data_IF_308398999880
#
_entry.id   IF_308398999880
#
_cell.length_a   1.000
_cell.length_b   1.000
_cell.length_c   1.000
_cell.angle_alpha   90.00
_cell.angle_beta   90.00
_cell.angle_gamma   90.00
#
_symmetry.space_group_name_H-M   'P 1'
#
loop_
_entity.id
_entity.type
_entity.pdbx_description
1 polymer ?
#
# COMPACT_ATOMS: atom_id res chain seq x y z
N UNK A 1 -15.06 -7.11 23.76
CA UNK A 1 -16.22 -7.70 23.75
C UNK A 1 -17.00 -7.10 22.47
N UNK A 2 -18.01 -8.24 22.05
CA UNK A 2 -18.41 -7.93 20.61
C UNK A 2 -19.21 -6.53 21.00
N UNK A 3 -19.22 -5.59 20.07
CA UNK A 3 -20.20 -3.77 20.31
C UNK A 3 -21.67 -5.39 20.23
N UNK A 4 -22.45 -4.92 20.68
CA UNK A 4 -24.04 -5.01 20.77
C UNK A 4 -24.79 -4.05 20.28
N UNK A 5 -24.26 -3.63 19.25
CA UNK A 5 -25.25 -2.45 17.97
C UNK A 5 -26.81 -2.71 18.64
N UNK A 6 -27.53 -1.40 18.64
CA UNK A 6 -28.95 -1.68 18.34
C UNK A 6 -28.86 -1.90 17.23
N UNK A 7 -30.67 -2.64 16.89
CA UNK A 7 -31.49 -2.84 15.69
C UNK A 7 -31.31 -1.99 14.54
N UNK A 8 -31.48 -0.78 15.09
CA UNK A 8 -31.54 0.45 14.27
C UNK A 8 -30.62 0.75 13.29
N UNK A 9 -29.10 0.87 14.88
CA UNK A 9 -27.92 1.28 13.88
C UNK A 9 -27.31 0.01 13.22
N UNK A 10 -27.70 -1.12 13.15
CA UNK A 10 -27.38 -2.28 12.41
C UNK A 10 -28.27 -2.38 11.24
N UNK A 11 -29.32 -1.64 10.88
CA UNK A 11 -30.88 -1.23 9.85
C UNK A 11 -29.77 -0.29 9.00
N UNK A 12 -29.59 0.80 9.69
CA UNK A 12 -28.83 1.82 9.10
C UNK A 12 -27.14 1.25 8.49
N UNK A 13 -26.67 0.82 8.99
CA UNK A 13 -25.16 0.23 8.14
C UNK A 13 -25.45 -0.37 7.28
N UNK A 14 -26.34 -1.31 7.31
CA UNK A 14 -26.70 -2.17 5.88
C UNK A 14 -26.86 -1.10 4.93
N UNK A 15 -27.42 0.10 4.79
CA UNK A 15 -27.77 1.56 3.76
C UNK A 15 -25.78 1.86 3.39
N UNK A 16 -25.33 1.83 4.35
CA UNK A 16 -23.88 2.78 4.03
C UNK A 16 -23.09 1.16 3.08
N UNK A 17 -23.43 -0.13 3.71
CA UNK A 17 -22.64 -0.98 2.28
C UNK A 17 -23.90 -0.54 1.03
N UNK A 18 -24.80 -0.44 1.17
CA UNK A 18 -25.62 -0.67 -0.15
C UNK A 18 -25.23 0.35 -0.87
N UNK A 19 -24.91 1.64 -0.29
CA UNK A 19 -24.53 2.37 -0.95
C UNK A 19 -23.86 3.14 -2.11
N UNK A 20 -24.25 3.48 -3.56
CA UNK A 20 -23.42 3.07 -4.35
C UNK A 20 -22.76 4.65 -4.92
N UNK A 21 -23.31 5.34 -4.56
CA UNK A 21 -22.52 6.95 -4.66
C UNK A 21 -21.67 7.56 -3.61
N UNK A 22 -21.03 8.03 -3.67
CA UNK A 22 -20.29 8.80 -2.11
C UNK A 22 -21.12 9.87 -1.88
N UNK A 23 -21.91 10.39 -2.21
CA UNK A 23 -23.43 11.24 -1.78
C UNK A 23 -24.07 10.05 -0.79
N UNK A 24 -24.61 8.82 -1.30
CA UNK A 24 -25.30 7.66 -0.87
C UNK A 24 -24.71 7.30 0.24
N UNK A 25 -23.28 7.08 0.43
CA UNK A 25 -22.73 6.74 1.88
C UNK A 25 -21.94 7.71 2.78
N UNK A 26 -22.21 8.88 2.55
CA UNK A 26 -22.26 10.29 3.06
C UNK A 26 -23.83 10.55 3.91
N UNK A 27 -24.85 10.26 3.17
CA UNK A 27 -26.35 10.45 3.99
C UNK A 27 -26.56 9.13 4.86
N UNK A 28 -26.10 7.99 4.44
CA UNK A 28 -26.12 6.74 5.17
C UNK A 28 -25.34 6.59 6.25
N UNK A 29 -24.01 7.03 6.32
CA UNK A 29 -23.29 7.11 7.39
C UNK A 29 -23.50 7.94 8.86
N UNK A 30 -24.09 9.01 8.19
CA UNK A 30 -24.68 10.10 9.57
C UNK A 30 -26.05 9.63 9.81
N UNK A 31 -26.98 9.04 9.28
CA UNK A 31 -28.04 7.91 9.52
C UNK A 31 -27.25 7.17 10.65
N UNK A 32 -26.32 6.49 10.35
CA UNK A 32 -25.55 5.43 11.10
C UNK A 32 -25.23 6.03 12.56
N UNK A 33 -24.11 7.21 12.30
CA UNK A 33 -23.82 7.83 13.81
C UNK A 33 -24.85 8.48 14.74
N UNK A 34 -26.28 8.55 13.80
CA UNK A 34 -27.46 9.16 14.51
C UNK A 34 -27.78 7.75 15.93
N UNK A 35 -28.08 7.02 14.94
CA UNK A 35 -27.98 5.77 15.65
C UNK A 35 -26.86 4.85 16.74
N UNK A 36 -25.80 4.92 16.55
CA UNK A 36 -25.01 4.12 17.34
C UNK A 36 -25.00 5.01 18.86
N UNK A 37 -25.06 4.26 19.83
CA UNK A 37 -25.00 5.03 21.25
C UNK A 37 -23.78 5.58 21.53
N UNK A 38 -23.29 6.15 22.62
CA UNK A 38 -22.26 7.14 23.01
C UNK A 38 -22.11 6.08 24.28
N UNK A 39 -21.22 5.67 24.26
CA UNK A 39 -20.72 4.43 25.27
C UNK A 39 -19.68 4.05 24.99
N UNK A 40 -18.15 3.09 26.15
CA UNK A 40 -17.03 2.63 25.52
C UNK A 40 -17.45 1.37 24.67
N UNK A 41 -18.20 0.69 24.56
CA UNK A 41 -18.31 -0.12 23.73
C UNK A 41 -18.58 -0.08 22.31
N UNK A 42 -18.99 1.19 21.66
CA UNK A 42 -19.56 1.51 20.48
C UNK A 42 -18.27 2.96 20.08
N UNK A 43 -17.61 3.11 20.75
CA UNK A 43 -16.09 4.05 20.68
C UNK A 43 -15.91 4.08 19.52
N UNK A 44 -14.85 2.61 19.32
CA UNK A 44 -14.29 2.66 18.53
C UNK A 44 -14.77 2.97 16.86
N UNK A 45 -16.25 2.06 16.99
CA UNK A 45 -17.35 2.27 15.62
C UNK A 45 -17.45 4.11 15.53
N UNK A 46 -17.88 4.43 16.29
CA UNK A 46 -17.87 6.14 16.31
C UNK A 46 -16.93 6.59 15.83
N UNK A 47 -15.84 6.37 16.25
CA UNK A 47 -14.53 7.04 15.73
C UNK A 47 -14.45 6.91 14.34
N UNK A 48 -14.42 5.35 14.00
CA UNK A 48 -14.30 4.86 12.55
C UNK A 48 -15.50 5.55 11.18
N UNK A 49 -16.87 5.88 12.34
CA UNK A 49 -17.67 6.00 11.25
C UNK A 49 -17.68 7.83 10.70
N UNK A 50 -17.31 8.22 11.85
CA UNK A 50 -17.00 9.94 12.09
C UNK A 50 -15.97 9.88 11.00
N UNK A 51 -14.48 9.20 10.60
CA UNK A 51 -13.40 9.93 10.25
C UNK A 51 -13.52 9.66 8.35
N UNK A 52 -14.62 8.23 8.60
CA UNK A 52 -15.15 8.10 7.23
C UNK A 52 -16.11 9.02 6.72
N UNK A 53 -17.08 9.68 7.29
CA UNK A 53 -17.85 10.21 6.53
C UNK A 53 -17.05 11.76 6.28
N UNK A 54 -15.89 11.90 6.88
CA UNK A 54 -15.31 13.21 7.14
C UNK A 54 -14.03 12.90 5.66
N UNK A 55 -13.67 11.94 5.56
CA UNK A 55 -13.18 11.76 3.91
C UNK A 55 -13.97 11.60 3.34
N UNK A 56 -15.08 10.79 3.39
CA UNK A 56 -16.08 10.69 1.59
C UNK A 56 -16.59 12.47 1.61
N UNK A 57 -17.04 13.40 2.33
CA UNK A 57 -16.74 14.61 2.05
C UNK A 57 -16.19 15.61 1.63
N UNK A 58 -14.77 15.48 2.19
CA UNK A 58 -13.58 15.21 1.24
C UNK A 58 -13.43 15.35 -0.05
N UNK A 59 -13.40 13.53 -0.19
CA UNK A 59 -13.63 13.28 -1.90
C UNK A 59 -14.63 14.15 -2.67
N UNK A 60 -15.75 14.18 -2.04
CA UNK A 60 -16.77 14.64 -3.04
C UNK A 60 -16.45 15.94 -3.54
N UNK A 61 -16.08 16.69 -2.62
CA UNK A 61 -15.46 17.98 -2.73
C UNK A 61 -14.59 18.05 -3.60
N UNK A 62 -13.69 17.20 -3.56
CA UNK A 62 -12.66 17.25 -4.54
C UNK A 62 -13.05 16.96 -5.97
N UNK A 63 -13.68 15.34 -5.86
CA UNK A 63 -14.51 15.71 -7.21
C UNK A 63 -15.60 16.85 -7.82
N UNK A 64 -15.98 17.28 -6.92
CA UNK A 64 -16.45 19.11 -7.19
C UNK A 64 -15.78 20.11 -8.00
N UNK A 65 -14.44 19.95 -6.85
CA UNK A 65 -13.04 20.82 -7.64
C UNK A 65 -12.37 20.69 -9.00
N UNK A 66 -13.05 18.96 -9.19
CA UNK A 66 -11.97 18.36 -10.58
C UNK A 66 -12.94 18.71 -12.13
N UNK A 67 -14.26 19.30 -11.95
CA UNK A 67 -14.74 19.64 -13.05
C UNK A 67 -14.04 21.48 -13.18
N UNK A 68 -13.88 22.22 -12.07
CA UNK A 68 -13.23 23.63 -12.52
C UNK A 68 -11.64 23.36 -11.98
N UNK A 69 -10.82 23.87 -13.22
CA UNK A 69 -9.81 24.54 -12.91
C UNK A 69 -8.29 23.55 -12.73
N UNK A 70 -7.23 23.63 -13.13
CA UNK A 70 -6.18 22.80 -13.50
C UNK A 70 -4.99 23.12 -12.01
N UNK A 71 -6.02 22.99 -10.88
CA UNK A 71 -4.52 23.15 -9.76
C UNK A 71 -4.02 21.76 -9.38
N UNK A 72 -2.80 22.03 -8.92
CA UNK A 72 -2.01 20.61 -8.28
C UNK A 72 -3.21 19.53 -7.69
N UNK A 73 -2.87 18.29 -8.46
CA UNK A 73 -4.22 17.20 -7.69
C UNK A 73 -3.14 16.36 -6.58
N UNK A 74 -4.14 16.07 -5.48
CA UNK A 74 -3.21 15.24 -4.77
C UNK A 74 -3.04 13.95 -5.12
N UNK A 75 -3.99 13.46 -6.26
CA UNK A 75 -3.51 12.51 -7.39
C UNK A 75 -2.36 12.24 -7.96
N UNK A 76 -1.67 11.65 -8.18
CA UNK A 76 0.08 11.60 -9.10
C UNK A 76 -0.02 10.21 -9.52
N UNK A 77 -0.54 10.33 -10.94
CA UNK A 77 -0.37 9.14 -11.78
C UNK A 77 0.98 7.55 -11.24
N UNK A 78 1.40 5.99 -11.29
CA UNK A 78 2.27 5.93 -11.19
C UNK A 78 2.55 5.76 -12.37
N UNK A 79 4.32 5.97 -12.18
CA UNK A 79 5.52 5.87 -12.58
C UNK A 79 6.31 5.33 -12.59
N UNK A 80 7.59 4.84 -13.23
CA UNK A 80 8.56 3.92 -13.38
C UNK A 80 8.25 2.58 -12.63
N UNK A 81 9.09 2.29 -12.15
CA UNK A 81 9.30 0.63 -11.83
C UNK A 81 8.11 0.66 -10.05
N UNK A 82 8.00 1.28 -9.30
CA UNK A 82 7.13 1.40 -8.50
C UNK A 82 6.96 2.85 -8.02
N UNK A 83 5.77 3.23 -7.64
CA UNK A 83 5.54 4.84 -6.86
C UNK A 83 5.74 4.48 -5.13
N UNK A 84 6.75 4.75 -4.44
CA UNK A 84 7.25 4.96 -2.90
C UNK A 84 6.98 6.37 -2.44
N UNK A 85 5.93 6.00 -1.40
CA UNK A 85 5.64 7.30 -0.45
C UNK A 85 6.57 7.34 0.59
N UNK A 86 7.28 8.85 0.63
CA UNK A 86 8.19 9.08 1.88
C UNK A 86 7.55 9.93 3.04
N UNK A 87 7.18 9.35 4.06
CA UNK A 87 6.80 8.91 5.18
C UNK A 87 7.48 9.16 6.42
N UNK A 88 7.23 10.28 7.26
CA UNK A 88 8.22 10.28 8.77
C UNK A 88 7.62 12.00 9.64
N UNK A 89 8.32 11.97 10.63
CA UNK A 89 7.99 13.15 11.18
C UNK A 89 8.34 14.50 10.60
N UNK A 90 7.53 15.70 10.86
CA UNK A 90 7.94 16.75 10.34
C UNK A 90 9.31 17.41 10.60
N UNK A 91 10.19 17.67 9.95
CA UNK A 91 11.72 17.94 9.58
C UNK A 91 12.68 16.93 9.89
N UNK A 92 12.10 15.87 9.63
CA UNK A 92 13.00 14.38 9.78
C UNK A 92 14.11 14.34 8.43
N UNK A 93 13.65 15.25 7.72
CA UNK A 93 14.30 15.81 6.17
C UNK A 93 13.72 14.94 5.00
N UNK A 94 12.67 14.65 4.88
CA UNK A 94 12.06 14.18 3.96
C UNK A 94 12.53 14.57 2.46
N UNK A 95 11.84 15.79 2.84
CA UNK A 95 12.23 16.48 1.25
C UNK A 95 13.40 16.60 0.96
N UNK A 96 14.41 17.16 2.15
CA UNK A 96 16.08 17.05 1.50
C UNK A 96 16.24 15.79 1.07
N UNK A 97 15.95 14.37 1.05
CA UNK A 97 16.32 13.10 0.72
C UNK A 97 15.68 12.56 -0.22
N UNK A 98 14.17 13.29 -0.45
CA UNK A 98 13.64 12.85 -2.14
C UNK A 98 14.84 13.95 -3.16
N UNK A 99 14.67 15.20 -2.83
CA UNK A 99 15.63 16.06 -4.02
C UNK A 99 17.27 15.40 -4.21
N UNK A 100 17.49 15.08 -2.80
CA UNK A 100 19.34 14.17 -3.04
C UNK A 100 18.88 12.94 -3.86
N UNK A 101 17.69 12.13 -3.70
CA UNK A 101 17.76 10.39 -4.21
C UNK A 101 17.55 11.17 -5.84
N UNK A 102 16.41 12.39 -5.97
CA UNK A 102 16.15 12.33 -7.75
C UNK A 102 16.79 13.17 -8.41
N UNK A 103 18.20 14.17 -7.65
CA UNK A 103 19.14 14.93 -8.53
C UNK A 103 18.23 15.99 -9.51
N UNK A 104 16.83 16.19 -8.62
CA UNK A 104 16.19 17.36 -9.26
C UNK A 104 16.95 18.74 -8.61
N UNK A 105 17.25 19.20 -9.62
CA UNK A 105 17.29 20.72 -9.69
C UNK A 105 16.46 21.98 -9.67
N UNK A 106 15.14 21.43 -9.10
CA UNK A 106 13.83 21.99 -9.20
C UNK A 106 14.10 23.13 -7.80
N UNK A 107 14.13 24.25 -8.45
CA UNK A 107 14.00 25.58 -7.45
C UNK A 107 13.13 25.44 -6.25
N UNK A 108 13.39 25.66 -4.60
CA UNK A 108 12.85 26.18 -3.61
C UNK A 108 11.93 26.59 -4.72
N UNK A 109 10.44 26.52 -5.12
CA UNK A 109 9.10 27.30 -4.57
C UNK A 109 9.42 27.81 -3.21
N UNK A 110 9.99 29.20 -3.11
CA UNK A 110 10.12 29.72 -1.80
C UNK A 110 8.73 29.85 -1.16
N UNK A 111 8.11 29.16 -0.51
CA UNK A 111 7.34 29.05 0.45
C UNK A 111 7.79 28.28 1.84
N UNK A 112 8.75 28.78 2.38
CA UNK A 112 9.15 28.15 3.70
C UNK A 112 7.77 28.00 4.20
N UNK A 113 7.95 26.96 4.89
CA UNK A 113 7.04 25.73 5.57
C UNK A 113 6.28 25.15 4.96
N UNK A 114 6.57 23.48 5.44
CA UNK A 114 5.55 21.92 4.54
C UNK A 114 5.40 22.20 3.03
N UNK A 115 5.87 20.82 2.88
CA UNK A 115 5.18 20.17 1.48
C UNK A 115 3.69 20.45 1.57
N UNK A 116 3.04 21.57 0.72
CA UNK A 116 1.27 21.49 1.36
C UNK A 116 1.13 20.49 0.25
N UNK A 117 1.64 19.89 -1.11
CA UNK A 117 1.16 19.05 -2.01
C UNK A 117 1.98 18.22 -2.07
N UNK A 118 1.55 16.88 -2.41
CA UNK A 118 2.38 15.66 -2.82
C UNK A 118 3.67 16.38 -4.16
N UNK A 119 4.80 15.88 -3.78
CA UNK A 119 5.69 15.93 -4.68
C UNK A 119 6.65 15.15 -5.78
N UNK A 120 5.82 14.44 -6.81
CA UNK A 120 6.72 13.29 -7.49
C UNK A 120 8.14 13.63 -7.47
N UNK A 121 9.50 12.44 -7.38
CA UNK A 121 10.61 12.73 -8.54
C UNK A 121 11.31 11.40 -8.34
N UNK A 122 11.57 11.62 -9.95
CA UNK A 122 12.41 10.24 -10.36
C UNK A 122 13.64 9.54 -9.80
N UNK A 123 13.89 8.83 -8.56
CA UNK A 123 15.39 8.38 -8.34
C UNK A 123 15.80 7.11 -8.97
N UNK A 124 16.64 7.59 -9.69
CA UNK A 124 17.45 5.97 -10.44
C UNK A 124 18.16 5.24 -9.45
N UNK A 125 17.58 3.88 -10.08
CA UNK A 125 18.05 2.69 -9.37
C UNK A 125 18.42 1.71 -10.68
N UNK A 126 20.00 1.39 -10.99
CA UNK A 126 20.71 0.97 -12.26
C UNK A 126 20.08 1.43 -12.93
N UNK A 127 19.24 0.72 -13.94
CA UNK A 127 18.38 0.79 -15.34
C UNK A 127 16.85 0.92 -14.87
N UNK A 128 16.74 1.29 -13.96
CA UNK A 128 15.15 1.88 -13.45
C UNK A 128 14.92 2.94 -12.93
N UNK A 129 13.53 3.26 -12.40
CA UNK A 129 13.30 4.55 -11.82
C UNK A 129 12.41 4.27 -11.12
N UNK A 130 12.79 4.56 -9.68
CA UNK A 130 11.44 4.60 -8.40
C UNK A 130 10.96 6.20 -9.06
N UNK A 131 8.97 6.24 -8.44
CA UNK A 131 8.64 7.74 -8.37
C UNK A 131 8.78 7.79 -6.72
N UNK A 132 9.50 8.33 -6.24
CA UNK A 132 9.17 8.86 -5.00
C UNK A 132 8.61 9.97 -4.88
N UNK A 133 7.65 9.69 -3.74
CA UNK A 133 6.28 11.00 -3.25
C UNK A 133 6.94 11.64 -2.12
N UNK A 134 7.17 12.95 -2.26
CA UNK A 134 7.88 13.93 -0.84
C UNK A 134 6.15 14.36 -0.42
N UNK A 135 6.24 13.95 0.91
CA UNK A 135 4.62 14.02 1.39
C UNK A 135 4.80 14.94 2.30
N UNK A 136 3.40 15.95 2.77
CA UNK A 136 3.44 16.46 3.66
C UNK A 136 3.89 16.36 4.85
N UNK A 137 3.99 16.59 6.69
CA UNK A 137 4.05 16.05 7.43
C UNK A 137 3.00 14.99 7.87
N UNK A 138 2.92 13.86 8.34
CA UNK A 138 2.01 12.94 8.79
C UNK A 138 1.44 13.37 10.39
N UNK A 139 0.29 14.47 10.94
CA UNK A 139 -0.02 14.88 11.99
C UNK A 139 -1.64 14.73 11.43
N UNK A 140 -1.81 13.50 12.69
CA UNK A 140 -3.16 12.87 13.06
C UNK A 140 -4.06 14.00 12.88
N UNK A 141 -5.17 13.83 12.29
CA UNK A 141 -6.48 14.52 12.74
C UNK A 141 -6.75 15.81 11.69
N UNK A 142 -5.38 15.88 10.95
CA UNK A 142 -5.44 17.39 9.87
C UNK A 142 -5.91 16.73 8.65
N UNK A 143 -6.35 17.94 8.02
CA UNK A 143 -7.14 17.31 6.48
C UNK A 143 -5.94 16.93 5.54
N UNK A 144 -4.55 17.57 5.60
CA UNK A 144 -3.20 17.20 4.85
C UNK A 144 -2.78 15.53 5.21
N UNK A 145 -3.04 15.50 6.28
CA UNK A 145 -2.65 13.63 7.07
C UNK A 145 -3.63 12.84 5.97
N UNK A 146 -4.98 13.23 6.31
CA UNK A 146 -6.32 12.06 5.27
C UNK A 146 -5.59 12.08 4.20
N UNK A 147 -5.10 12.99 2.93
CA UNK A 147 -4.63 12.88 2.02
C UNK A 147 -3.06 12.00 2.04
N UNK A 148 -2.72 12.02 2.47
CA UNK A 148 -1.31 11.31 2.67
C UNK A 148 -1.49 9.86 3.07
N UNK A 149 -2.68 9.48 3.65
CA UNK A 149 -2.99 8.55 4.28
C UNK A 149 -3.75 7.92 2.78
N UNK A 150 -4.18 8.62 2.14
CA UNK A 150 -5.12 7.66 0.55
C UNK A 150 -4.12 7.51 -0.73
N UNK A 151 -2.71 8.70 -0.44
CA UNK A 151 -1.29 8.42 -1.37
C UNK A 151 -0.71 7.30 -0.60
N UNK A 152 -0.71 6.90 0.85
CA UNK A 152 0.03 5.72 0.79
C UNK A 152 -0.82 4.95 0.51
N UNK A 153 -2.27 4.57 0.44
CA UNK A 153 -2.67 3.28 0.28
C UNK A 153 -2.55 3.30 -0.99
N UNK A 154 -2.56 3.93 -1.87
CA UNK A 154 -2.55 3.71 -3.27
C UNK A 154 -1.24 3.65 -4.22
N UNK A 155 0.17 3.89 -2.86
CA UNK A 155 1.14 3.98 -3.49
C UNK A 155 1.69 1.99 -2.99
N UNK A 156 3.31 2.18 -3.95
CA UNK A 156 3.91 0.55 -3.84
C UNK A 156 4.23 -0.07 -2.65
N UNK A 157 5.07 0.99 -2.19
CA UNK A 157 5.46 0.89 -0.82
C UNK A 157 5.55 1.90 -0.07
N UNK A 158 6.64 2.17 1.19
CA UNK A 158 6.94 3.31 1.82
C UNK A 158 8.60 3.74 2.23
N UNK A 159 8.90 4.74 2.27
CA UNK A 159 9.93 4.96 2.95
C UNK A 159 9.81 5.64 3.89
N UNK A 160 10.14 4.86 5.52
CA UNK A 160 10.08 5.72 6.15
C UNK A 160 11.15 6.12 6.97
N UNK A 161 11.10 7.66 7.16
CA UNK A 161 12.00 8.70 7.65
C UNK A 161 12.31 8.95 9.01
N UNK A 162 13.12 9.03 9.45
CA UNK A 162 13.32 9.06 11.27
C UNK A 162 14.22 10.00 11.36
N UNK A 163 14.25 10.43 12.32
CA UNK A 163 15.00 11.47 12.53
C UNK A 163 16.13 10.99 14.11
N UNK A 164 17.65 10.73 13.45
CA UNK A 164 18.40 10.58 15.03
C UNK A 164 18.54 11.25 16.15
N UNK A 165 18.35 12.71 15.42
CA UNK A 165 18.41 13.53 16.76
C UNK A 165 17.32 13.48 17.66
N UNK A 166 16.21 12.79 17.59
CA UNK A 166 14.88 12.66 18.14
C UNK A 166 14.70 11.32 18.59
N UNK A 167 13.70 11.36 19.62
CA UNK A 167 13.02 10.02 20.38
C UNK A 167 12.67 8.83 18.75
N UNK A 168 13.67 8.17 18.49
CA UNK A 168 13.44 7.62 17.66
C UNK A 168 12.32 6.73 17.82
N UNK A 169 11.79 5.80 19.03
CA UNK A 169 10.87 4.90 19.38
C UNK A 169 9.87 5.78 19.53
N UNK A 170 9.24 7.13 19.97
CA UNK A 170 7.99 7.62 20.20
C UNK A 170 8.22 7.70 18.77
N UNK A 171 8.61 8.39 17.56
CA UNK A 171 8.66 8.81 16.29
C UNK A 171 7.99 7.33 15.26
N UNK A 172 8.46 6.89 15.90
CA UNK A 172 8.04 5.38 15.20
C UNK A 172 6.71 4.93 15.59
N UNK A 173 6.62 4.61 16.87
CA UNK A 173 5.13 4.17 18.01
C UNK A 173 4.06 5.08 17.00
N UNK A 174 4.43 6.42 16.79
CA UNK A 174 3.09 7.02 16.56
C UNK A 174 2.88 7.03 15.14
N UNK A 175 3.76 7.02 14.40
CA UNK A 175 3.51 6.82 12.85
C UNK A 175 2.74 4.77 12.61
N UNK A 176 3.30 4.56 13.42
CA UNK A 176 2.87 2.98 13.39
C UNK A 176 1.65 3.09 13.48
N UNK A 177 1.09 3.67 14.86
CA UNK A 177 -0.11 3.93 15.65
C UNK A 177 -0.72 4.18 14.28
N UNK A 178 -0.60 5.21 14.12
CA UNK A 178 -1.59 6.16 12.93
C UNK A 178 -1.95 5.65 11.76
N UNK A 179 -0.95 4.75 11.28
CA UNK A 179 -1.05 3.72 9.84
C UNK A 179 -2.03 2.82 10.12
N UNK A 180 -1.53 2.40 11.27
CA UNK A 180 -2.34 0.97 11.62
C UNK A 180 -4.50 1.26 12.48
N UNK A 181 -4.36 2.69 12.90
CA UNK A 181 -5.67 3.43 12.60
C UNK A 181 -6.16 3.61 11.62
N UNK A 182 -5.49 3.84 10.51
CA UNK A 182 -5.87 4.36 8.97
C UNK A 182 -5.94 2.51 8.31
N UNK A 183 -5.89 1.51 8.80
CA UNK A 183 -5.55 0.27 8.04
C UNK A 183 -4.56 0.33 6.96
N UNK A 184 -3.14 0.88 7.45
CA UNK A 184 -2.04 0.88 6.76
C UNK A 184 -0.94 -0.06 7.26
N UNK A 185 -0.80 -1.23 7.12
CA UNK A 185 0.24 -2.15 8.25
C UNK A 185 1.37 -2.24 7.07
N UNK A 186 2.26 -1.90 7.43
CA UNK A 186 3.69 -2.11 7.08
C UNK A 186 4.44 -3.87 7.63
N UNK A 187 3.73 -4.20 8.63
CA UNK A 187 4.52 -5.46 8.19
C UNK A 187 3.81 -6.39 7.82
N UNK A 188 4.03 -7.50 6.92
CA UNK A 188 2.92 -8.26 6.56
C UNK A 188 1.86 -9.15 7.87
N UNK A 189 1.10 -8.84 7.72
CA UNK A 189 0.04 -9.73 8.92
C UNK A 189 0.08 -10.99 9.15
N UNK A 190 0.34 -11.56 9.59
CA UNK A 190 0.46 -13.28 10.23
C UNK A 190 -0.71 -13.84 8.92
N UNK A 191 -1.76 -13.23 9.03
CA UNK A 191 -2.99 -13.85 8.33
C UNK A 191 -3.54 -12.52 7.75
N UNK A 192 -4.59 -12.91 6.52
CA UNK A 192 -5.20 -11.91 5.79
C UNK A 192 -6.44 -12.50 5.71
N UNK A 193 -7.72 -11.43 6.01
CA UNK A 193 -8.86 -11.65 5.40
C UNK A 193 -9.80 -11.29 4.64
N UNK A 194 -9.95 -11.46 3.80
CA UNK A 194 -10.67 -10.92 2.45
C UNK A 194 -12.61 -11.76 2.67
N UNK A 195 -13.27 -10.52 2.56
CA UNK A 195 -14.32 -10.90 2.76
C UNK A 195 -15.59 -10.13 1.35
N UNK A 196 -15.63 -11.27 0.78
CA UNK A 196 -16.73 -11.31 -0.54
C UNK A 196 -17.79 -10.84 -0.35
N UNK A 197 -18.24 -9.77 -0.20
CA UNK A 197 -20.24 -9.91 0.44
C UNK A 197 -20.73 -9.83 -1.24
N UNK A 198 -22.17 -10.97 -0.90
CA UNK A 198 -22.42 -11.21 -2.31
C UNK A 198 -24.15 -10.68 -1.77
N UNK A 199 -24.47 -9.86 -2.94
CA UNK A 199 -26.21 -9.20 -2.82
C UNK A 199 -26.94 -9.99 -2.90
N UNK A 200 -27.15 -11.00 -3.55
CA UNK A 200 -27.63 -11.95 -4.19
C UNK A 200 -27.51 -13.56 -4.05
N UNK A 201 -28.54 -14.35 -3.83
CA UNK A 201 -28.15 -15.69 -3.63
C UNK A 201 -28.82 -15.86 -2.00
N UNK A 202 -28.79 -17.41 -1.50
CA UNK A 202 -29.28 -18.00 -0.46
C UNK A 202 -27.81 -18.90 -0.37
N UNK A 203 -26.34 -18.63 -0.23
CA UNK A 203 -25.27 -19.05 -0.37
C UNK A 203 -24.97 -19.38 0.84
N UNK A 204 -24.82 -18.45 1.25
CA UNK A 204 -24.75 -18.61 3.46
C UNK A 204 -23.38 -17.65 3.37
N UNK A 205 -23.13 -17.59 4.54
CA UNK A 205 -21.59 -17.62 4.55
C UNK A 205 -20.51 -18.81 4.93
N UNK A 206 -20.08 -18.77 3.16
CA UNK A 206 -18.96 -19.46 3.19
C UNK A 206 -17.43 -19.26 4.16
N UNK A 207 -17.07 -20.05 4.57
CA UNK A 207 -15.77 -19.83 4.80
C UNK A 207 -14.59 -20.46 4.06
N UNK A 208 -13.67 -19.68 3.62
CA UNK A 208 -12.23 -20.82 3.12
C UNK A 208 -11.13 -20.69 4.07
N UNK A 209 -10.52 -21.37 4.19
CA UNK A 209 -9.81 -21.43 5.80
C UNK A 209 -8.11 -21.86 5.18
N UNK A 210 -7.33 -21.05 4.76
CA UNK A 210 -6.06 -21.37 4.45
C UNK A 210 -5.21 -20.83 5.52
N UNK A 211 -5.17 -21.63 6.87
CA UNK A 211 -4.96 -21.40 7.46
C UNK A 211 -4.92 -21.77 9.15
N UNK A 212 -4.90 -20.87 10.38
CA UNK A 212 -5.78 -20.66 11.66
C UNK A 212 -6.58 -19.46 12.07
N UNK A 213 -7.30 -19.63 12.52
CA UNK A 213 -8.08 -19.00 13.74
C UNK A 213 -8.20 -18.78 14.98
N UNK A 214 -7.58 -17.97 15.31
CA UNK A 214 -6.54 -18.20 16.74
C UNK A 214 -8.29 -17.79 17.63
N UNK A 215 -7.81 -18.44 18.66
CA UNK A 215 -8.75 -18.62 19.53
C UNK A 215 -10.30 -18.67 19.68
N UNK A 216 -10.61 -18.82 18.75
CA UNK A 216 -11.97 -18.74 18.14
C UNK A 216 -12.67 -19.55 16.68
N UNK A 217 -14.05 -19.85 17.07
CA UNK A 217 -14.14 -20.81 15.98
C UNK A 217 -15.08 -19.98 14.42
N UNK A 218 -14.81 -20.93 13.76
CA UNK A 218 -15.76 -21.04 12.49
C UNK A 218 -17.07 -20.51 12.67
N UNK A 219 -17.69 -20.59 13.63
CA UNK A 219 -19.37 -20.52 14.19
C UNK A 219 -19.25 -18.86 14.78
N UNK A 220 -18.47 -18.85 15.56
CA UNK A 220 -18.12 -17.26 16.41
C UNK A 220 -17.75 -16.26 15.12
N UNK A 221 -16.98 -16.67 14.06
CA UNK A 221 -16.91 -15.92 13.13
C UNK A 221 -18.32 -15.65 12.40
N UNK A 222 -18.97 -16.89 12.25
CA UNK A 222 -20.38 -16.71 11.20
C UNK A 222 -21.47 -16.33 12.44
N UNK A 223 -21.66 -16.09 13.59
CA UNK A 223 -22.69 -15.08 14.86
C UNK A 223 -21.77 -13.75 14.56
N UNK A 224 -20.30 -13.33 14.27
CA UNK A 224 -19.84 -12.19 14.30
C UNK A 224 -20.55 -11.14 13.10
N UNK A 225 -20.23 -12.17 11.83
CA UNK A 225 -20.87 -11.34 10.69
C UNK A 225 -22.44 -11.46 10.66
N UNK A 226 -23.29 -12.15 11.25
CA UNK A 226 -24.30 -12.25 11.11
C UNK A 226 -24.86 -10.93 12.05
N UNK A 227 -24.14 -10.61 13.19
CA UNK A 227 -24.09 -9.76 14.20
C UNK A 227 -24.33 -8.54 13.42
N UNK A 228 -23.47 -8.20 12.67
CA UNK A 228 -23.28 -6.70 11.02
C UNK A 228 -24.21 -7.17 10.31
N UNK A 229 -25.53 -8.17 10.58
CA UNK A 229 -26.40 -8.54 9.10
C UNK A 229 -25.82 -8.70 7.93
N UNK A 230 -24.60 -9.50 8.04
CA UNK A 230 -24.01 -9.95 6.81
C UNK A 230 -24.11 -11.52 6.56
N UNK A 231 -25.16 -12.06 5.97
CA UNK A 231 -25.75 -13.66 5.78
C UNK A 231 -25.63 -14.65 4.64
N UNK A 232 -24.94 -13.63 3.71
CA UNK A 232 -24.24 -13.82 2.10
C UNK A 232 -22.68 -13.45 2.05
N UNK A 233 -22.05 -14.20 2.50
CA UNK A 233 -19.93 -13.57 2.00
C UNK A 233 -19.55 -15.39 1.65
N UNK A 234 -18.40 -14.92 1.15
CA UNK A 234 -17.31 -15.61 0.85
C UNK A 234 -15.82 -14.97 1.71
N UNK A 235 -16.04 -15.61 2.62
CA UNK A 235 -14.65 -15.24 3.53
C UNK A 235 -13.60 -15.96 3.46
N UNK A 236 -12.26 -15.38 3.27
CA UNK A 236 -11.16 -16.11 2.51
C UNK A 236 -10.36 -15.97 3.89
N UNK A 237 -10.11 -16.72 4.67
CA UNK A 237 -8.85 -16.65 5.92
C UNK A 237 -7.62 -17.02 5.17
N UNK A 238 -6.51 -16.66 4.97
CA UNK A 238 -5.38 -16.56 4.51
C UNK A 238 -4.01 -16.49 6.24
N UNK A 239 -3.47 -17.50 6.73
CA UNK A 239 -2.67 -17.22 7.62
C UNK A 239 -3.15 -17.62 8.94
N UNK A 240 -2.29 -16.89 10.24
CA UNK A 240 -3.21 -16.74 11.39
C UNK A 240 -4.38 -15.36 11.71
N UNK A 241 -5.46 -15.46 11.92
CA UNK A 241 -6.27 -14.78 11.86
C UNK A 241 -6.79 -14.60 13.34
N UNK A 242 -7.71 -13.97 14.19
CA UNK A 242 -8.02 -13.64 14.83
C UNK A 242 -9.23 -13.07 14.31
N UNK A 243 -10.46 -12.59 15.50
CA UNK A 243 -12.21 -12.47 15.14
C UNK A 243 -11.85 -10.80 15.06
N UNK A 244 -10.66 -10.30 15.62
CA UNK A 244 -10.90 -9.17 15.42
C UNK A 244 -10.38 -8.46 14.20
N UNK A 245 -9.17 -9.51 13.52
CA UNK A 245 -8.87 -8.93 12.03
C UNK A 245 -10.18 -9.62 11.38
N UNK A 246 -10.97 -10.31 11.34
CA UNK A 246 -12.37 -10.48 10.70
C UNK A 246 -13.33 -9.13 10.77
N UNK A 247 -13.26 -8.84 11.92
CA UNK A 247 -14.15 -7.18 12.36
C UNK A 247 -13.37 -6.56 11.60
N UNK A 248 -12.23 -6.27 11.62
CA UNK A 248 -11.61 -4.62 10.98
C UNK A 248 -12.06 -5.11 9.74
N UNK A 249 -11.45 -6.57 8.56
CA UNK A 249 -11.89 -6.56 7.19
C UNK A 249 -13.74 -5.89 7.12
N UNK A 250 -14.32 -6.25 7.41
CA UNK A 250 -15.96 -5.65 7.86
C UNK A 250 -15.81 -4.26 7.39
N UNK A 251 -14.99 -2.94 8.02
CA UNK A 251 -14.98 -1.93 7.83
C UNK A 251 -13.97 -1.07 7.32
N UNK A 252 -13.04 -1.70 7.30
CA UNK A 252 -11.69 -1.53 6.75
C UNK A 252 -10.88 -2.33 5.73
N UNK A 253 -10.24 -1.24 4.48
CA UNK A 253 -9.82 -1.91 3.33
C UNK A 253 -8.29 -2.13 3.83
N UNK A 254 -7.78 -2.95 4.89
CA UNK A 254 -6.72 -3.37 5.17
C UNK A 254 -5.63 -3.51 4.45
N UNK A 255 -4.45 -2.87 4.08
CA UNK A 255 -3.71 -3.20 3.12
C UNK A 255 -2.68 -3.04 3.72
N UNK A 256 -1.68 -3.78 2.83
CA UNK A 256 -0.14 -4.18 3.48
C UNK A 256 0.54 -3.30 2.70
N UNK A 257 1.85 -2.25 2.88
CA UNK A 257 3.31 -1.81 2.48
C UNK A 257 4.36 -1.99 2.92
N UNK A 258 4.77 -2.52 1.96
CA UNK A 258 6.35 -2.95 2.08
C UNK A 258 7.04 -1.81 2.54
N UNK A 259 7.68 -1.55 3.26
CA UNK A 259 8.45 -0.53 3.89
C UNK A 259 10.34 -0.64 3.93
N UNK A 260 10.96 0.45 4.08
CA UNK A 260 12.11 0.57 4.12
C UNK A 260 12.43 2.03 5.07
N UNK A 261 12.84 1.42 5.96
CA UNK A 261 13.54 2.39 7.43
C UNK A 261 14.59 3.20 7.05
N UNK A 262 14.95 4.27 6.90
CA UNK A 262 15.64 5.48 6.95
C UNK A 262 15.90 6.31 7.63
N UNK A 263 17.04 5.73 8.73
CA UNK A 263 17.46 6.99 10.05
C UNK A 263 18.38 7.86 9.24
N UNK A 264 17.82 9.13 9.72
CA UNK A 264 18.61 9.78 8.67
C UNK A 264 19.21 11.17 9.65
N UNK A 265 20.19 11.59 9.21
CA UNK A 265 21.21 12.80 10.50
C UNK A 265 21.64 11.98 10.98
N UNK A 266 22.41 11.00 10.86
CA UNK A 266 23.55 10.52 12.01
C UNK A 266 25.22 10.87 11.34
N UNK A 267 24.98 12.14 10.80
CA UNK A 267 26.36 12.97 10.95
C UNK A 267 26.26 14.06 12.13
N UNK A 268 24.76 14.09 12.52
CA UNK A 268 24.68 14.89 13.73
C UNK A 268 24.91 13.93 15.37
N UNK A 269 23.91 12.65 15.19
CA UNK A 269 23.91 11.73 16.55
C UNK A 269 23.23 10.66 15.97
N UNK A 270 24.11 9.33 16.26
CA UNK A 270 24.06 8.04 15.77
C UNK A 270 22.98 7.39 16.60
N UNK A 271 22.00 6.52 16.32
CA UNK A 271 21.70 5.88 17.21
C UNK A 271 22.15 4.68 18.32
N UNK A 272 21.52 4.56 19.32
CA UNK A 272 21.88 3.96 19.81
C UNK A 272 21.53 1.99 19.35
N UNK A 273 22.28 1.19 19.96
CA UNK A 273 22.26 -0.40 19.12
C UNK A 273 20.91 -0.99 19.78
N UNK A 274 20.31 0.08 20.96
CA UNK A 274 18.78 -0.50 21.80
C UNK A 274 17.95 0.04 20.73
N UNK A 275 17.70 1.53 20.28
CA UNK A 275 16.88 2.13 19.52
C UNK A 275 17.02 0.86 17.55
N UNK A 276 18.19 0.93 17.17
CA UNK A 276 17.97 0.01 16.38
C UNK A 276 17.41 -1.79 16.58
N UNK A 277 17.48 -2.34 17.28
CA UNK A 277 16.69 -3.49 18.06
C UNK A 277 15.59 -3.27 18.10
N UNK A 278 15.18 -2.34 18.58
CA UNK A 278 13.29 -1.99 18.67
C UNK A 278 13.21 -1.67 17.47
N UNK A 279 13.92 -1.19 15.92
CA UNK A 279 12.93 -0.79 15.07
C UNK A 279 12.99 -2.51 14.78
N UNK A 280 13.80 -2.97 14.49
CA UNK A 280 13.93 -4.88 13.93
C UNK A 280 12.55 -5.62 14.53
N UNK A 281 12.74 -5.16 15.77
CA UNK A 281 11.75 -5.87 16.18
C UNK A 281 10.30 -5.49 16.26
N UNK A 282 10.30 -4.48 16.21
CA UNK A 282 8.88 -3.65 15.97
C UNK A 282 8.39 -4.06 14.33
N UNK A 283 9.64 -4.06 13.06
CA UNK A 283 9.24 -4.06 11.77
C UNK A 283 10.54 -5.15 11.38
N UNK A 284 9.87 -6.64 11.61
CA UNK A 284 10.85 -7.86 11.26
C UNK A 284 10.89 -8.07 10.07
N UNK A 285 12.33 -8.57 9.12
CA UNK A 285 12.15 -8.39 7.99
C UNK A 285 12.41 -6.82 7.52
N UNK A 286 12.08 -5.88 7.38
CA UNK A 286 12.55 -4.45 7.19
C UNK A 286 13.97 -4.29 7.17
N UNK A 287 14.74 -3.69 6.17
CA UNK A 287 15.79 -3.03 5.66
C UNK A 287 15.78 -2.00 6.65
N UNK A 288 16.65 -1.41 7.58
CA UNK A 288 17.60 -0.23 8.53
C UNK A 288 18.25 0.45 7.78
N UNK A 289 18.34 1.35 7.14
CA UNK A 289 19.38 1.99 6.50
C UNK A 289 19.89 3.28 7.54
N UNK A 290 21.18 3.53 7.87
CA UNK A 290 21.57 4.16 8.72
C UNK A 290 22.43 5.38 7.07
N UNK A 291 21.94 6.96 7.31
CA UNK A 291 21.88 7.58 6.84
C UNK A 291 22.36 9.77 7.08
N UNK A 292 22.80 10.03 6.13
CA UNK A 292 22.67 11.25 6.06
C UNK A 292 22.16 12.02 5.10
N UNK A 293 21.04 12.79 4.62
CA UNK A 293 20.55 13.17 2.94
C UNK A 293 21.44 14.48 3.03
N UNK A 294 22.34 15.17 3.90
CA UNK A 294 23.32 16.23 4.03
C UNK A 294 24.38 15.74 3.00
N UNK A 295 25.40 14.62 3.88
CA UNK A 295 26.68 13.79 3.39
C UNK A 295 26.20 12.63 2.70
N UNK A 296 25.25 12.83 1.70
CA UNK A 296 24.60 11.75 0.86
C UNK A 296 25.07 10.19 1.46
N UNK A 297 25.82 9.86 2.99
CA UNK A 297 25.63 8.32 3.72
C UNK A 297 24.55 7.78 3.62
N UNK A 298 24.75 6.23 2.83
CA UNK A 298 23.92 5.35 3.10
C UNK A 298 22.91 5.27 1.85
N UNK A 299 22.70 6.70 1.06
CA UNK A 299 21.90 6.66 0.13
C UNK A 299 21.79 5.80 -0.83
N UNK A 300 22.98 5.13 -1.19
CA UNK A 300 22.81 4.27 -2.12
C UNK A 300 22.08 2.81 -1.78
N UNK A 301 21.86 2.47 -0.60
CA UNK A 301 21.49 1.23 -0.60
C UNK A 301 19.85 1.56 -0.39
N UNK A 302 19.23 2.42 -0.29
CA UNK A 302 17.76 2.75 -0.42
C UNK A 302 17.36 2.02 -1.40
N UNK A 303 18.03 2.23 -2.77
CA UNK A 303 17.31 1.53 -4.71
C UNK A 303 17.28 0.04 -3.96
N UNK A 304 18.58 -0.51 -3.44
CA UNK A 304 18.69 -2.09 -3.11
C UNK A 304 17.77 -2.36 -2.19
N UNK A 305 17.37 -1.79 -1.55
CA UNK A 305 16.32 -2.28 -0.15
C UNK A 305 14.84 -2.04 -0.59
N UNK A 306 14.75 -1.05 -1.54
CA UNK A 306 13.22 -0.57 -1.94
C UNK A 306 12.99 -1.86 -3.36
N UNK A 307 14.27 -2.01 -4.03
CA UNK A 307 14.05 -3.50 -5.08
C UNK A 307 14.10 -5.07 -4.54
N UNK A 308 14.73 -5.16 -3.57
CA UNK A 308 14.19 -6.40 -2.56
C UNK A 308 12.57 -6.17 -1.88
N UNK A 309 12.23 -5.26 -1.31
CA UNK A 309 11.38 -4.81 -0.16
C UNK A 309 9.55 -5.43 -1.35
N UNK A 310 9.98 -4.42 -2.46
CA UNK A 310 8.67 -4.39 -3.56
C UNK A 310 9.04 -6.19 -4.10
N UNK A 311 9.55 -6.68 -3.98
CA UNK A 311 9.68 -7.98 -4.74
C UNK A 311 9.94 -7.89 -6.69
N UNK A 312 10.81 -6.74 -6.64
CA UNK A 312 10.83 -6.20 -7.74
C UNK A 312 11.59 -7.34 -8.72
N UNK A 313 11.52 -7.26 -9.94
CA UNK A 313 12.26 -8.51 -10.99
C UNK A 313 12.32 -7.21 -12.42
N UNK A 314 13.30 -7.52 -12.74
CA UNK A 314 13.20 -6.88 -13.99
C UNK A 314 13.97 -7.88 -15.32
N UNK A 315 13.07 -8.13 -16.45
CA UNK A 315 12.96 -8.66 -17.47
C UNK A 315 13.14 -8.10 -18.76
N UNK A 316 14.10 -8.36 -19.58
CA UNK A 316 14.60 -7.41 -20.75
C UNK A 316 13.73 -8.12 -22.02
N UNK A 317 12.74 -7.53 -22.88
CA UNK A 317 12.65 -8.14 -24.25
C UNK A 317 13.35 -7.88 -25.07
N UNK A 318 13.35 -8.76 -26.07
CA UNK A 318 14.26 -8.64 -27.69
C UNK A 318 12.45 -9.37 -28.41
N UNK A 319 12.85 -8.07 -29.57
CA UNK A 319 12.26 -9.05 -30.74
C UNK A 319 12.77 -10.18 -31.35
N UNK A 320 12.03 -11.10 -32.23
CA UNK A 320 12.69 -12.16 -33.04
C UNK A 320 13.76 -11.37 -34.34
N UNK A 321 15.22 -12.20 -33.95
CA UNK A 321 16.54 -11.19 -34.68
C UNK A 321 16.58 -10.49 -34.26
N UNK A 322 15.85 -9.62 -33.09
CA UNK A 322 16.53 -8.66 -33.03
C UNK A 322 17.84 -8.30 -31.89
N UNK A 323 17.90 -7.34 -31.07
CA UNK A 323 19.12 -6.97 -30.45
C UNK A 323 17.84 -6.62 -28.61
N UNK A 324 18.77 -6.76 -27.33
CA UNK A 324 17.63 -7.14 -26.17
C UNK A 324 17.38 -5.44 -26.14
N UNK A 325 16.43 -5.24 -25.86
CA UNK A 325 15.94 -3.83 -24.87
C UNK A 325 16.93 -3.56 -23.81
N UNK A 326 17.27 -2.11 -24.02
CA UNK A 326 18.10 -1.26 -22.78
C UNK A 326 16.90 -1.29 -21.81
N UNK A 327 15.92 -0.84 -21.89
CA UNK A 327 15.27 -1.22 -20.94
C UNK A 327 14.15 -1.78 -20.23
N UNK A 328 14.15 -2.28 -19.07
CA UNK A 328 13.59 -3.71 -19.17
C UNK A 328 12.23 -3.39 -18.65
N UNK A 329 11.49 -4.25 -18.57
CA UNK A 329 9.60 -4.60 -17.93
C UNK A 329 10.25 -4.67 -16.53
N UNK A 330 9.83 -3.89 -16.01
CA UNK A 330 9.63 -4.38 -14.44
C UNK A 330 8.71 -4.56 -13.96
N UNK A 331 8.42 -6.17 -13.26
CA UNK A 331 7.15 -6.83 -12.83
C UNK A 331 8.01 -7.40 -11.33
N UNK A 332 6.55 -8.40 -10.56
CA UNK A 332 6.98 -8.65 -9.49
C UNK A 332 7.49 -10.06 -9.21
N UNK A 333 8.03 -10.43 -8.23
CA UNK A 333 8.44 -11.92 -8.36
C UNK A 333 7.26 -12.80 -8.47
N UNK A 334 7.08 -13.89 -8.85
CA UNK A 334 6.27 -15.01 -9.64
C UNK A 334 5.53 -14.46 -10.59
N UNK A 335 5.67 -13.17 -11.19
CA UNK A 335 5.49 -13.36 -12.46
C UNK A 335 5.49 -14.11 -13.52
N UNK A 336 5.00 -14.12 -14.54
CA UNK A 336 5.00 -15.19 -15.83
C UNK A 336 4.79 -14.24 -17.19
N UNK A 337 4.86 -15.42 -18.17
CA UNK A 337 5.39 -14.48 -19.44
C UNK A 337 4.13 -14.14 -20.29
N UNK A 338 2.67 -14.42 -19.36
CA UNK A 338 1.42 -14.04 -19.65
C UNK A 338 1.70 -12.51 -19.08
N UNK A 339 2.04 -12.15 -17.67
CA UNK A 339 2.43 -11.30 -17.89
C UNK A 339 3.54 -10.00 -17.96
N UNK A 340 4.50 -11.03 -18.85
CA UNK A 340 5.44 -10.08 -19.58
C UNK A 340 4.64 -9.71 -21.00
N UNK A 341 4.04 -10.25 -21.71
CA UNK A 341 3.23 -10.08 -22.95
C UNK A 341 2.31 -9.03 -22.87
N UNK A 342 1.67 -8.98 -21.77
CA UNK A 342 0.69 -8.27 -21.03
C UNK A 342 1.32 -6.50 -20.96
N UNK A 343 2.32 -6.71 -20.38
CA UNK A 343 2.84 -5.76 -20.03
C UNK A 343 3.44 -4.93 -21.49
N UNK A 344 3.79 -5.73 -22.46
CA UNK A 344 4.09 -4.85 -23.52
C UNK A 344 3.29 -4.13 -24.72
N UNK A 345 2.13 -5.80 -24.80
CA UNK A 345 1.05 -5.22 -25.38
C UNK A 345 -0.36 -6.10 -25.59
N UNK A 346 -1.10 -5.83 -25.07
CA UNK A 346 -2.35 -6.54 -25.65
C UNK A 346 -2.78 -7.64 -26.18
N UNK A 347 -2.45 -7.21 -27.37
CA UNK A 347 -2.56 -7.97 -28.93
C UNK A 347 -1.57 -9.13 -28.97
N UNK A 348 -0.28 -9.13 -28.07
CA UNK A 348 0.95 -10.31 -27.92
C UNK A 348 0.23 -11.40 -27.21
N UNK A 349 -0.56 -11.20 -25.82
CA UNK A 349 -1.29 -12.31 -25.60
C UNK A 349 -2.69 -13.01 -26.61
N UNK A 350 -3.13 -12.27 -26.93
CA UNK A 350 -4.18 -13.06 -28.12
C UNK A 350 -3.36 -13.78 -29.24
N UNK A 351 -2.20 -13.53 -29.67
CA UNK A 351 -1.32 -13.91 -30.51
C UNK A 351 -0.46 -15.26 -30.45
N UNK A 352 -0.51 -15.29 -28.80
CA UNK A 352 0.72 -15.87 -28.67
C UNK A 352 0.86 -17.44 -29.05
N UNK A 353 2.72 -17.91 -29.52
CA UNK A 353 2.50 -18.92 -29.66
C UNK A 353 3.01 -19.83 -28.99
N UNK A 354 4.34 -19.22 -28.50
CA UNK A 354 5.52 -19.49 -27.26
C UNK A 354 6.49 -18.25 -27.27
N UNK A 355 7.21 -18.58 -25.98
CA UNK A 355 8.44 -17.34 -26.08
C UNK A 355 9.57 -18.13 -25.69
N UNK A 356 10.58 -17.80 -26.43
CA UNK A 356 11.75 -18.18 -25.68
C UNK A 356 12.63 -17.01 -24.75
N UNK A 357 13.19 -18.16 -23.94
CA UNK A 357 13.90 -17.37 -22.53
C UNK A 357 15.43 -17.67 -22.49
N UNK A 358 16.36 -16.82 -21.58
CA UNK A 358 17.32 -16.90 -21.73
C UNK A 358 17.79 -15.99 -20.08
N UNK A 359 18.23 -16.78 -18.94
CA UNK A 359 18.14 -16.27 -18.02
C UNK A 359 18.30 -17.75 -16.87
N UNK A 360 18.39 -17.56 -15.60
CA UNK A 360 18.27 -18.47 -14.64
C UNK A 360 17.00 -18.80 -14.51
N UNK A 361 15.99 -18.66 -14.78
CA UNK A 361 14.79 -19.14 -14.79
C UNK A 361 14.80 -20.54 -16.17
N UNK A 362 15.39 -20.14 -16.93
CA UNK A 362 15.85 -21.30 -18.09
C UNK A 362 16.27 -22.36 -18.12
N UNK A 363 16.18 -23.70 -18.63
CA UNK A 363 17.04 -24.89 -18.16
C UNK A 363 18.51 -24.89 -19.35
N UNK A 364 17.80 -23.96 -20.46
CA UNK A 364 18.94 -24.19 -21.05
C UNK A 364 18.50 -22.64 -22.04
N UNK A 365 19.78 -22.50 -22.34
CA UNK A 365 19.50 -20.83 -23.59
C UNK A 365 18.49 -20.92 -24.47
N UNK A 366 17.38 -19.67 -24.66
CA UNK A 366 16.54 -20.05 -25.88
C UNK A 366 15.62 -20.57 -25.28
N UNK A 367 15.16 -21.70 -23.97
CA UNK A 367 14.10 -22.89 -23.77
C UNK A 367 12.74 -21.96 -24.55
N UNK A 368 11.99 -22.89 -25.24
CA UNK A 368 10.90 -22.68 -25.45
C UNK A 368 9.67 -22.75 -24.10
N UNK A 369 8.70 -22.10 -23.92
CA UNK A 369 8.43 -21.72 -22.56
C UNK A 369 6.78 -21.56 -23.47
N UNK A 370 5.78 -21.96 -22.37
CA UNK A 370 4.14 -21.29 -22.33
C UNK A 370 3.93 -19.88 -21.87
N UNK A 371 2.77 -19.86 -21.24
CA UNK A 371 2.37 -18.58 -21.12
C UNK A 371 2.67 -18.38 -19.34
N UNK A 372 2.35 -19.79 -18.79
CA UNK A 372 2.76 -20.28 -17.50
C UNK A 372 3.93 -20.38 -16.82
N UNK A 373 4.96 -20.13 -17.60
CA UNK A 373 6.43 -20.30 -17.33
C UNK A 373 6.62 -18.88 -16.52
N UNK A 374 7.64 -19.51 -15.06
CA UNK A 374 7.67 -18.23 -14.12
C UNK A 374 8.56 -17.38 -14.37
N UNK A 375 9.37 -15.94 -14.59
CA UNK A 375 10.16 -15.40 -14.88
C UNK A 375 10.77 -14.90 -13.98
N UNK A 376 12.36 -14.93 -13.88
CA UNK A 376 13.16 -14.23 -12.70
C UNK A 376 13.95 -12.85 -13.16
N UNK A 377 14.56 -12.14 -12.45
CA UNK A 377 15.47 -11.22 -12.50
C UNK A 377 16.56 -11.24 -13.25
N UNK A 378 16.66 -10.55 -14.21
CA UNK A 378 17.56 -10.06 -15.27
C UNK A 378 17.07 -10.96 -16.98
N UNK A 379 16.04 -11.95 -16.62
CA UNK A 379 15.59 -13.03 -17.98
C UNK A 379 15.77 -12.01 -18.68
N UNK A 380 15.91 -12.81 -20.29
CA UNK A 380 15.67 -12.03 -21.80
C UNK A 380 14.29 -12.70 -21.87
N UNK A 381 13.31 -12.24 -22.67
CA UNK A 381 12.28 -12.52 -23.40
C UNK A 381 12.00 -12.48 -24.63
N UNK A 382 11.97 -13.34 -25.17
CA UNK A 382 11.48 -12.86 -27.01
C UNK A 382 9.65 -13.72 -27.62
N UNK A 383 8.70 -13.14 -27.64
CA UNK A 383 7.85 -13.47 -27.54
C UNK A 383 7.38 -13.82 -29.04
N UNK A 384 6.97 -15.14 -29.53
CA UNK A 384 6.68 -15.18 -30.82
C UNK A 384 4.93 -15.54 -30.90
N UNK A 385 4.95 -14.49 -32.13
CA UNK A 385 3.02 -14.74 -32.18
C UNK A 385 2.74 -15.33 -33.13
N UNK A 386 1.75 -15.58 -33.55
CA UNK A 386 0.97 -16.01 -34.73
C UNK A 386 0.38 -15.19 -35.92
N UNK A 387 0.85 -15.26 -36.94
CA UNK A 387 0.62 -14.30 -38.27
C UNK A 387 -0.57 -13.86 -38.45
#
# INVERSE_FOLDING_TARGET
MPTNLPAEAKAKWIKVMEARSIEEKIKALEEFLSAVPKHKGTERLREWATKRLAQLRDELEEKKKKKSTGKPSFFIEKEGAAQVVVIGPPNSGKSTLVRVLTGSKTVISEYPYSTQYPVPGMMKYQDIYFQLIDTPPLEPGTTLARKTIALTRNADGVLLVIDATRSIVEDLERILEYLRSEGIYLVKPRGRVVIDITRTGKTGIRVTLIGKLLDSTVDDLRKLLESYRVYNAHVKLYGEVTLDDVEQALFETVVYKPVVVFINKVDLKNPTSEEISYIEKTLPGTPVILGSAITSRGLSEIGSALYRVLELIRVYTKPPSGVVAKKPLVLRKGATIRDVAESVHSELLRSFLYARIWGSSAKYPGERVGLDHVVEDGDIVEIHTKS
#
